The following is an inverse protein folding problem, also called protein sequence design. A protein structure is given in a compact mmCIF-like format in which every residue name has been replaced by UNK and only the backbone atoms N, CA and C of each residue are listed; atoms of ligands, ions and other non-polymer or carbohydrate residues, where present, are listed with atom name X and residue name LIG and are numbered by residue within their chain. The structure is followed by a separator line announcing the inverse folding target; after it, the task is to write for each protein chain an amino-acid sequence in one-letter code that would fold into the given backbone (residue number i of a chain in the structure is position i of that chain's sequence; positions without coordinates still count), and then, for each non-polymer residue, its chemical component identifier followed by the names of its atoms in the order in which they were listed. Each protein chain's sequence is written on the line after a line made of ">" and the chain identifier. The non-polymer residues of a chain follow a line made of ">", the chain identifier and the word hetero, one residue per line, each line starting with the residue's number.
data_IF_263951968952
#
_entry.id   IF_263951968952
#
_cell.length_a   1.000
_cell.length_b   1.000
_cell.length_c   1.000
_cell.angle_alpha   90.00
_cell.angle_beta   90.00
_cell.angle_gamma   90.00
#
_symmetry.space_group_name_H-M   'P 1'
#
loop_
_entity.id
_entity.type
_entity.pdbx_description
1 polymer ?
2 water ?
#
# COMPACT_ATOMS: atom_id res chain seq x y z
N UNK A 3 -9.03 12.20 7.71
CA UNK A 3 -8.73 11.35 6.55
C UNK A 3 -9.95 10.97 5.74
N UNK A 4 -9.85 10.41 4.54
CA UNK A 4 -11.12 9.96 3.96
C UNK A 4 -11.51 8.68 4.68
N UNK A 5 -12.79 8.30 4.63
CA UNK A 5 -13.10 6.95 5.11
C UNK A 5 -12.74 5.95 4.03
N UNK A 6 -12.34 4.77 4.50
CA UNK A 6 -12.04 3.67 3.64
C UNK A 6 -13.28 3.27 2.85
N UNK A 7 -13.14 2.76 1.62
CA UNK A 7 -11.90 2.70 0.81
C UNK A 7 -11.62 4.01 0.13
N UNK A 8 -10.30 4.32 -0.03
CA UNK A 8 -9.90 5.49 -0.74
C UNK A 8 -8.55 5.27 -1.40
N UNK A 9 -8.30 6.04 -2.47
CA UNK A 9 -7.04 5.91 -3.24
C UNK A 9 -5.93 6.77 -2.68
N UNK A 10 -4.72 6.20 -2.75
CA UNK A 10 -3.48 6.87 -2.46
C UNK A 10 -2.50 6.56 -3.59
N UNK A 11 -1.42 7.37 -3.67
CA UNK A 11 -0.38 7.16 -4.67
C UNK A 11 0.97 7.13 -3.98
N UNK A 12 1.75 6.08 -4.18
CA UNK A 12 3.08 5.97 -3.58
C UNK A 12 3.98 7.08 -4.04
N UNK A 13 4.59 7.78 -3.10
CA UNK A 13 5.58 8.85 -3.34
C UNK A 13 7.01 8.33 -3.43
N UNK A 14 7.25 7.17 -2.84
CA UNK A 14 8.53 6.48 -2.79
C UNK A 14 8.24 4.99 -2.83
N UNK A 15 9.18 4.19 -3.34
CA UNK A 15 8.98 2.74 -3.29
C UNK A 15 9.00 2.25 -1.85
N UNK A 16 8.20 1.25 -1.58
CA UNK A 16 8.20 0.56 -0.28
C UNK A 16 8.48 -0.91 -0.52
N UNK A 17 9.72 -1.32 -0.27
CA UNK A 17 10.12 -2.73 -0.47
C UNK A 17 10.61 -3.19 0.88
N UNK A 18 10.19 -4.33 1.36
CA UNK A 18 10.57 -4.82 2.68
C UNK A 18 10.66 -6.34 2.69
N UNK A 19 11.16 -6.88 3.80
CA UNK A 19 11.31 -8.31 3.96
C UNK A 19 10.15 -9.01 4.64
N UNK A 20 9.02 -8.32 4.88
CA UNK A 20 7.94 -8.83 5.73
C UNK A 20 6.77 -9.35 4.92
N UNK A 21 6.38 -10.59 5.23
CA UNK A 21 5.41 -11.32 4.46
C UNK A 21 4.06 -10.62 4.40
N UNK A 22 3.63 -10.06 5.52
CA UNK A 22 2.29 -9.46 5.53
C UNK A 22 2.28 -8.04 4.97
N UNK A 23 3.46 -7.52 4.60
CA UNK A 23 3.57 -6.16 4.05
C UNK A 23 3.09 -6.11 2.61
N UNK A 24 2.48 -4.98 2.21
CA UNK A 24 2.33 -4.66 0.78
C UNK A 24 3.61 -3.92 0.36
N UNK A 25 4.15 -4.36 -0.79
CA UNK A 25 5.30 -3.66 -1.37
C UNK A 25 4.91 -3.13 -2.74
N UNK A 26 5.61 -2.10 -3.19
CA UNK A 26 5.23 -1.37 -4.39
C UNK A 26 6.34 -0.44 -4.80
N UNK A 27 6.25 -0.04 -6.09
CA UNK A 27 7.20 0.93 -6.66
C UNK A 27 6.61 2.35 -6.52
N UNK A 28 7.49 3.31 -6.70
CA UNK A 28 7.09 4.70 -6.80
C UNK A 28 5.97 4.88 -7.80
N UNK A 29 5.01 5.73 -7.55
CA UNK A 29 3.91 6.14 -8.41
C UNK A 29 2.72 5.16 -8.36
N UNK A 30 2.82 4.02 -7.67
CA UNK A 30 1.77 3.00 -7.67
C UNK A 30 0.54 3.58 -7.01
N UNK A 31 -0.61 3.44 -7.67
CA UNK A 31 -1.90 3.78 -7.06
C UNK A 31 -2.39 2.57 -6.25
N UNK A 32 -2.85 2.83 -5.05
CA UNK A 32 -3.23 1.79 -4.09
C UNK A 32 -4.61 2.15 -3.52
N UNK A 33 -5.44 1.14 -3.30
CA UNK A 33 -6.71 1.35 -2.57
C UNK A 33 -6.46 0.99 -1.12
N UNK A 34 -6.62 1.96 -0.22
CA UNK A 34 -6.59 1.75 1.22
C UNK A 34 -7.93 1.17 1.63
N UNK A 35 -7.89 -0.03 2.22
CA UNK A 35 -9.10 -0.72 2.67
C UNK A 35 -9.20 -0.84 4.19
N UNK A 36 -8.16 -0.54 4.95
CA UNK A 36 -8.28 -0.38 6.38
C UNK A 36 -7.20 0.55 6.86
N UNK A 37 -7.50 1.29 7.89
CA UNK A 37 -6.54 2.11 8.62
C UNK A 37 -6.18 1.35 9.88
N UNK A 38 -4.96 0.85 10.04
CA UNK A 38 -4.58 -0.06 11.12
C UNK A 38 -4.35 0.74 12.37
N UNK A 39 -3.62 1.83 12.26
CA UNK A 39 -3.30 2.72 13.38
C UNK A 39 -2.76 4.02 12.80
N UNK A 40 -2.13 4.84 13.62
CA UNK A 40 -1.70 6.14 13.15
C UNK A 40 -0.61 5.99 12.09
N UNK A 41 0.11 4.85 12.08
CA UNK A 41 1.26 4.73 11.19
C UNK A 41 0.98 3.92 9.94
N UNK A 42 0.12 2.93 9.99
CA UNK A 42 -0.01 1.93 8.98
C UNK A 42 -1.42 1.90 8.33
N UNK A 43 -1.40 1.74 7.00
CA UNK A 43 -2.55 1.40 6.20
C UNK A 43 -2.49 -0.08 5.82
N UNK A 44 -3.65 -0.66 5.51
CA UNK A 44 -3.76 -1.92 4.80
C UNK A 44 -4.43 -1.60 3.49
N UNK A 45 -3.96 -2.18 2.39
CA UNK A 45 -4.62 -1.95 1.13
C UNK A 45 -4.12 -2.87 0.02
N UNK A 46 -4.48 -2.52 -1.21
CA UNK A 46 -4.33 -3.42 -2.30
C UNK A 46 -4.08 -2.69 -3.60
N UNK A 47 -3.53 -3.42 -4.59
CA UNK A 47 -3.52 -2.96 -5.96
C UNK A 47 -3.41 -4.20 -6.86
N UNK A 48 -3.70 -4.02 -8.09
CA UNK A 48 -3.60 -5.07 -9.09
C UNK A 48 -2.27 -4.94 -9.81
N UNK A 49 -1.43 -5.93 -9.73
CA UNK A 49 -0.08 -5.89 -10.28
C UNK A 49 -0.10 -6.13 -11.78
N UNK A 50 1.05 -6.17 -12.45
CA UNK A 50 0.91 -6.23 -13.90
C UNK A 50 0.41 -7.60 -14.36
N UNK A 51 0.59 -8.61 -13.49
CA UNK A 51 0.14 -9.94 -13.80
C UNK A 51 -1.37 -10.06 -13.74
N UNK A 52 -2.09 -9.02 -13.31
CA UNK A 52 -3.50 -8.97 -13.07
C UNK A 52 -3.92 -9.51 -11.72
N UNK A 53 -2.98 -9.79 -10.85
CA UNK A 53 -3.28 -10.30 -9.55
C UNK A 53 -3.41 -9.19 -8.53
N UNK A 54 -4.42 -9.29 -7.67
CA UNK A 54 -4.57 -8.36 -6.58
C UNK A 54 -3.61 -8.76 -5.46
N UNK A 55 -2.82 -7.83 -5.03
CA UNK A 55 -2.02 -8.15 -3.84
C UNK A 55 -2.29 -7.08 -2.80
N UNK A 56 -2.16 -7.54 -1.56
CA UNK A 56 -2.63 -6.81 -0.40
C UNK A 56 -1.64 -6.86 0.72
N UNK A 57 -1.73 -5.93 1.65
CA UNK A 57 -0.93 -5.97 2.86
C UNK A 57 -0.82 -4.60 3.51
N UNK A 58 0.01 -4.52 4.54
CA UNK A 58 0.16 -3.31 5.33
C UNK A 58 1.35 -2.52 4.80
N UNK A 59 1.31 -1.19 4.95
CA UNK A 59 2.39 -0.33 4.49
C UNK A 59 2.27 1.01 5.23
N UNK A 60 3.36 1.77 5.31
CA UNK A 60 3.31 3.02 6.09
C UNK A 60 2.58 4.13 5.33
N UNK A 61 1.69 4.84 6.07
CA UNK A 61 1.02 6.00 5.50
C UNK A 61 2.04 6.99 4.95
N UNK A 62 3.19 7.12 5.57
CA UNK A 62 4.16 8.15 5.20
C UNK A 62 4.68 7.96 3.79
N UNK A 63 4.57 6.80 3.17
CA UNK A 63 5.08 6.54 1.84
C UNK A 63 4.13 6.97 0.73
N UNK A 64 2.89 7.36 1.07
CA UNK A 64 1.88 7.65 0.08
C UNK A 64 1.26 9.03 0.31
N UNK A 65 0.56 9.52 -0.70
CA UNK A 65 -0.26 10.72 -0.61
C UNK A 65 -1.70 10.40 -1.04
N UNK A 66 -2.64 11.00 -0.35
CA UNK A 66 -4.04 10.85 -0.80
C UNK A 66 -4.20 11.36 -2.22
N UNK A 67 -4.93 10.58 -3.01
CA UNK A 67 -5.13 10.88 -4.41
C UNK A 67 -6.16 12.01 -4.57
N UNK A 68 -5.78 12.99 -5.37
CA UNK A 68 -6.28 14.31 -5.61
C UNK A 68 -7.31 14.59 -4.51
#
# INVERSE_FOLDING_TARGET
>A
MSEPEVPFKVVAQFPYKSDYEDDLNFEKDQEIIVTSVEDAEWYFGEYQDSNGDVIEGIFPKSFVAVQG
#
